data_IF_027369954624
#
_entry.id   IF_027369954624
#
_cell.length_a   1.000
_cell.length_b   1.000
_cell.length_c   1.000
_cell.angle_alpha   90.00
_cell.angle_beta   90.00
_cell.angle_gamma   90.00
#
_symmetry.space_group_name_H-M   'P 1'
#
loop_
_entity.id
_entity.type
_entity.pdbx_description
1 polymer ?
#
# COMPACT_ATOMS: atom_id res chain seq x y z
N UNK A 1 22.75 77.83 -38.41
CA UNK A 1 22.19 76.66 -38.94
C UNK A 1 22.37 75.33 -37.95
N UNK A 2 21.17 74.77 -36.59
CA UNK A 2 21.18 74.17 -35.75
C UNK A 2 22.27 73.27 -35.90
N UNK A 3 23.21 72.28 -35.12
CA UNK A 3 23.42 71.80 -33.83
C UNK A 3 22.16 70.26 -34.21
N UNK A 4 23.30 69.36 -34.02
CA UNK A 4 23.37 68.10 -33.22
C UNK A 4 24.22 67.07 -32.94
N UNK A 5 25.29 66.68 -32.23
CA UNK A 5 25.41 66.30 -30.72
C UNK A 5 25.17 64.86 -30.98
N UNK A 6 26.27 63.87 -30.65
CA UNK A 6 25.86 62.79 -29.74
C UNK A 6 25.48 61.04 -30.24
N UNK A 7 26.35 60.07 -30.21
CA UNK A 7 26.73 59.21 -29.26
C UNK A 7 27.62 57.93 -29.75
N UNK A 8 28.62 57.72 -29.03
CA UNK A 8 29.79 56.62 -29.10
C UNK A 8 28.86 55.48 -28.51
N UNK A 9 28.70 54.30 -28.63
CA UNK A 9 28.59 53.52 -27.67
C UNK A 9 28.98 52.09 -27.79
N UNK A 10 30.24 52.02 -26.92
CA UNK A 10 30.97 50.68 -26.90
C UNK A 10 30.09 49.45 -26.15
N UNK A 11 30.03 48.56 -26.56
CA UNK A 11 29.27 47.67 -26.10
C UNK A 11 30.36 46.34 -25.17
N UNK A 12 30.64 46.57 -24.02
CA UNK A 12 31.44 45.53 -23.10
C UNK A 12 31.11 44.09 -23.11
N UNK A 13 30.74 43.27 -23.31
CA UNK A 13 30.86 42.02 -22.75
C UNK A 13 31.36 41.42 -21.64
N UNK A 14 30.69 41.46 -20.94
CA UNK A 14 31.79 40.91 -19.54
C UNK A 14 30.97 39.37 -19.79
N UNK A 15 31.99 38.69 -19.58
CA UNK A 15 32.12 37.36 -20.11
C UNK A 15 31.86 36.61 -18.72
N UNK A 16 31.68 36.43 -17.67
CA UNK A 16 31.66 35.89 -16.56
C UNK A 16 31.28 34.69 -16.72
N UNK A 17 32.42 33.82 -16.58
CA UNK A 17 33.03 32.05 -16.91
C UNK A 17 32.88 31.99 -15.29
N UNK A 18 31.81 31.57 -14.18
CA UNK A 18 31.87 30.78 -13.07
C UNK A 18 32.25 29.26 -13.01
N UNK A 19 32.26 28.87 -12.43
CA UNK A 19 33.19 27.34 -12.75
C UNK A 19 31.91 26.61 -12.16
N UNK A 20 31.09 26.10 -13.29
CA UNK A 20 29.93 24.82 -13.17
C UNK A 20 31.02 23.94 -12.20
N UNK A 21 30.38 23.88 -10.58
CA UNK A 21 30.55 22.48 -10.50
C UNK A 21 29.83 21.29 -11.15
N UNK A 22 29.62 20.79 -12.08
CA UNK A 22 29.42 19.45 -12.80
C UNK A 22 29.29 18.42 -11.39
N UNK A 23 28.43 18.02 -10.38
CA UNK A 23 28.34 16.99 -9.91
C UNK A 23 28.28 15.94 -11.00
N UNK A 24 29.13 14.99 -10.54
CA UNK A 24 29.46 13.79 -11.66
C UNK A 24 29.00 12.53 -10.51
N UNK A 25 27.49 12.60 -11.74
CA UNK A 25 26.50 11.19 -11.03
C UNK A 25 27.16 10.51 -11.68
N UNK A 26 27.16 9.11 -11.09
CA UNK A 26 27.16 8.11 -12.29
C UNK A 26 26.06 8.42 -12.99
N UNK A 27 25.77 8.01 -14.08
CA UNK A 27 24.80 7.97 -14.97
C UNK A 27 24.71 6.37 -15.17
N UNK A 28 24.18 5.55 -14.07
CA UNK A 28 23.79 4.50 -14.84
C UNK A 28 22.55 5.04 -15.83
N UNK A 29 22.77 4.39 -17.26
CA UNK A 29 21.95 4.63 -18.19
C UNK A 29 20.69 4.51 -17.98
N UNK A 30 19.99 5.57 -17.75
CA UNK A 30 18.37 5.67 -18.34
C UNK A 30 17.43 4.79 -19.11
N UNK A 31 18.56 3.66 -19.97
CA UNK A 31 18.01 3.20 -20.89
C UNK A 31 17.72 1.57 -20.58
N UNK A 32 18.46 1.17 -19.05
CA UNK A 32 17.71 0.11 -18.09
C UNK A 32 17.27 0.38 -16.95
N UNK A 33 16.39 1.01 -16.74
CA UNK A 33 15.79 1.27 -15.31
C UNK A 33 14.30 1.50 -15.83
N UNK A 34 13.65 1.34 -14.94
CA UNK A 34 11.98 1.84 -14.85
C UNK A 34 11.50 2.12 -13.58
N UNK A 35 10.74 2.61 -12.95
CA UNK A 35 9.86 2.70 -12.09
C UNK A 35 9.05 1.64 -11.67
N UNK A 36 9.17 1.33 -10.04
CA UNK A 36 8.14 0.04 -9.48
C UNK A 36 8.01 0.92 -8.65
N UNK A 37 6.53 0.64 -8.26
CA UNK A 37 5.74 0.57 -6.89
C UNK A 37 6.38 -0.35 -5.63
N UNK A 38 7.26 0.28 -5.20
CA UNK A 38 7.34 -0.52 -3.83
C UNK A 38 6.58 -0.69 -2.34
N UNK A 39 5.62 -0.34 -2.36
CA UNK A 39 5.02 -0.04 -0.90
C UNK A 39 3.83 0.69 -1.73
N UNK A 40 2.74 0.18 -1.00
CA UNK A 40 1.71 1.18 -1.07
C UNK A 40 0.33 0.33 -0.18
N UNK A 41 -0.50 1.11 0.24
CA UNK A 41 -1.92 0.61 1.12
C UNK A 41 -2.96 1.82 0.71
N UNK A 42 -3.81 0.76 0.81
CA UNK A 42 -5.35 1.02 0.05
C UNK A 42 -5.72 2.15 0.46
N UNK A 43 -6.47 3.59 -0.61
CA UNK A 43 -6.87 4.32 -0.14
C UNK A 43 -8.39 4.33 0.10
N UNK A 44 -8.41 4.95 1.48
CA UNK A 44 -10.14 4.81 1.54
C UNK A 44 -10.48 5.93 2.44
N UNK A 45 -11.94 6.64 1.66
CA UNK A 45 -12.70 7.14 3.10
C UNK A 45 -12.51 7.33 4.43
N UNK A 46 -12.18 7.99 5.47
CA UNK A 46 -11.89 7.99 6.73
C UNK A 46 -13.00 8.36 7.36
N UNK A 47 -13.12 7.12 8.37
CA UNK A 47 -14.44 7.00 9.06
C UNK A 47 -14.73 8.16 10.15
N UNK A 48 -15.61 8.40 10.16
CA UNK A 48 -15.63 9.91 11.44
C UNK A 48 -14.70 9.44 13.05
N UNK A 49 -14.75 8.19 13.49
CA UNK A 49 -14.13 7.63 14.68
C UNK A 49 -12.59 7.18 14.35
N UNK A 50 -12.06 7.10 13.17
CA UNK A 50 -10.93 7.77 12.35
C UNK A 50 -10.04 8.73 12.22
N UNK A 51 -10.53 9.92 12.01
CA UNK A 51 -10.51 11.06 11.38
C UNK A 51 -9.06 11.44 12.53
N UNK A 52 -8.03 12.24 11.92
CA UNK A 52 -6.96 12.64 12.46
C UNK A 52 -7.04 13.85 13.48
N UNK A 53 -7.10 13.12 15.01
CA UNK A 53 -6.26 14.40 15.89
C UNK A 53 -4.79 15.26 15.10
N UNK A 54 -4.63 16.27 15.18
CA UNK A 54 -3.88 17.10 14.30
C UNK A 54 -2.09 16.32 14.13
N UNK A 55 -1.36 16.40 13.73
CA UNK A 55 -0.58 15.73 12.11
C UNK A 55 0.53 14.43 12.30
N UNK A 56 0.80 13.86 11.17
CA UNK A 56 1.32 12.16 11.13
C UNK A 56 2.97 11.92 10.56
N UNK A 57 2.87 10.61 10.63
CA UNK A 57 4.48 9.70 10.10
C UNK A 57 3.95 8.55 9.50
N UNK A 58 4.82 8.05 8.14
CA UNK A 58 4.50 6.72 7.48
C UNK A 58 6.03 6.11 7.23
N UNK A 59 5.83 4.98 7.45
CA UNK A 59 7.09 3.25 6.89
C UNK A 59 7.03 2.61 5.28
N UNK A 60 8.06 2.53 4.65
CA UNK A 60 7.94 2.44 3.40
C UNK A 60 9.29 1.28 3.48
N UNK A 61 9.34 0.01 2.42
CA UNK A 61 10.49 -0.42 2.31
C UNK A 61 11.04 -1.04 0.83
N UNK A 62 12.06 -1.06 0.60
CA UNK A 62 12.70 -1.18 -0.09
C UNK A 62 13.99 -0.46 -1.01
N UNK A 63 15.30 -1.43 -0.94
CA UNK A 63 16.65 -1.34 -1.69
C UNK A 63 16.25 0.21 -2.81
N UNK A 64 16.82 1.10 -3.14
CA UNK A 64 17.15 1.99 -4.04
C UNK A 64 17.92 2.88 -3.87
N UNK A 65 18.11 3.70 -5.17
CA UNK A 65 18.92 5.21 -4.62
C UNK A 65 18.37 6.18 -5.23
N UNK A 66 17.03 5.73 -5.54
CA UNK A 66 15.85 7.01 -6.39
C UNK A 66 14.92 6.76 -5.87
N UNK A 67 13.52 7.20 -4.89
CA UNK A 67 12.81 7.30 -4.79
C UNK A 67 11.38 8.40 -5.23
N UNK A 68 10.10 7.92 -4.97
CA UNK A 68 9.14 9.23 -5.66
C UNK A 68 7.93 8.75 -4.34
N UNK A 69 7.39 9.80 -4.12
CA UNK A 69 5.95 9.77 -3.28
C UNK A 69 4.77 9.77 -4.05
N UNK A 70 3.82 9.18 -3.50
CA UNK A 70 2.41 9.09 -4.02
C UNK A 70 1.54 9.79 -2.63
N UNK A 71 1.10 11.04 -3.05
CA UNK A 71 -0.38 12.05 -2.33
C UNK A 71 -1.25 11.46 -2.81
N UNK A 72 -2.20 10.74 -2.41
CA UNK A 72 -3.39 10.78 -2.56
C UNK A 72 -4.64 11.71 -1.77
N UNK A 73 -5.29 12.46 -3.08
CA UNK A 73 -6.46 12.47 -2.19
C UNK A 73 -8.00 12.32 -2.98
N UNK A 74 -8.17 11.10 -3.56
CA UNK A 74 -9.00 10.24 -3.91
C UNK A 74 -10.36 10.37 -3.39
N UNK A 75 -10.43 10.49 -1.91
CA UNK A 75 -11.51 10.62 -1.14
C UNK A 75 -11.58 11.98 0.05
N UNK A 76 -10.58 13.04 -0.72
CA UNK A 76 -10.78 14.03 0.15
C UNK A 76 -12.00 15.01 -0.47
N UNK A 77 -12.94 15.77 -0.08
CA UNK A 77 -13.75 16.76 0.01
C UNK A 77 -13.33 17.93 -0.11
N UNK A 78 -12.16 18.37 -0.48
CA UNK A 78 -11.54 19.88 -1.20
C UNK A 78 -9.89 19.48 -1.24
N UNK A 79 -9.78 20.41 -2.27
CA UNK A 79 -7.93 20.41 -2.55
C UNK A 79 -7.48 20.02 -1.33
N UNK A 80 -6.44 19.37 -1.42
CA UNK A 80 -5.57 19.01 -0.41
C UNK A 80 -3.97 20.23 -0.32
N UNK A 81 -3.83 20.94 0.47
CA UNK A 81 -2.83 21.58 0.57
C UNK A 81 -1.87 21.46 0.96
N UNK A 82 -0.87 20.26 0.56
CA UNK A 82 0.60 20.67 1.08
C UNK A 82 1.66 21.70 1.08
N UNK A 83 2.00 22.55 2.64
CA UNK A 83 2.64 23.74 2.90
C UNK A 83 4.16 22.90 2.92
N UNK A 84 3.88 21.38 3.41
CA UNK A 84 5.66 20.79 3.05
C UNK A 84 5.58 19.43 3.03
N UNK A 85 6.67 18.74 2.53
CA UNK A 85 6.57 17.50 2.93
C UNK A 85 8.09 17.00 2.91
N UNK A 86 8.42 15.89 4.27
CA UNK A 86 9.72 15.26 4.15
C UNK A 86 10.04 13.82 3.99
N UNK A 87 10.58 13.41 4.13
CA UNK A 87 11.57 11.69 4.14
C UNK A 87 12.72 11.90 5.15
N UNK A 88 12.31 10.95 5.94
CA UNK A 88 13.72 10.36 6.65
C UNK A 88 13.83 8.87 6.82
N UNK A 89 14.98 8.12 7.45
CA UNK A 89 14.91 6.90 8.04
C UNK A 89 14.34 7.20 9.44
N UNK A 90 14.06 6.53 10.34
CA UNK A 90 13.55 6.59 11.95
C UNK A 90 14.80 6.71 12.68
N UNK A 91 14.47 6.89 13.87
CA UNK A 91 16.20 6.21 14.65
C UNK A 91 16.41 5.03 14.74
N UNK A 92 15.14 4.29 15.43
CA UNK A 92 15.25 2.91 15.43
C UNK A 92 14.79 2.36 14.23
N UNK A 93 15.51 1.62 13.54
CA UNK A 93 15.48 0.88 12.38
C UNK A 93 14.42 -0.30 12.57
N UNK A 94 14.48 -1.61 13.77
CA UNK A 94 13.96 -2.68 13.94
C UNK A 94 12.17 -2.09 14.58
N UNK A 95 11.52 -1.45 14.79
CA UNK A 95 10.33 -1.06 14.84
C UNK A 95 9.62 -0.18 14.68
N UNK A 96 8.55 0.12 13.88
CA UNK A 96 7.55 1.00 12.58
C UNK A 96 7.19 2.05 14.15
N UNK A 97 6.38 2.83 13.43
CA UNK A 97 5.85 3.95 14.33
C UNK A 97 6.33 4.59 15.15
N UNK A 98 7.90 4.95 14.89
CA UNK A 98 8.62 5.59 16.28
C UNK A 98 8.70 7.27 15.41
N UNK A 99 8.69 7.99 16.52
CA UNK A 99 8.32 9.67 16.70
C UNK A 99 9.68 10.26 15.98
N UNK A 100 10.60 9.76 16.46
CA UNK A 100 12.26 9.90 16.17
C UNK A 100 12.66 9.90 14.69
N UNK A 101 13.84 10.59 14.31
CA UNK A 101 14.14 10.52 12.74
C UNK A 101 16.04 10.63 12.40
N UNK A 102 16.15 10.16 12.08
CA UNK A 102 17.68 10.05 11.95
C UNK A 102 18.02 11.61 11.23
N UNK A 103 18.83 12.07 11.76
CA UNK A 103 18.54 13.95 11.01
C UNK A 103 19.44 13.89 9.28
N UNK A 104 20.60 13.33 9.76
CA UNK A 104 21.26 13.05 8.35
C UNK A 104 20.68 12.49 7.07
N UNK A 105 19.51 11.89 7.45
CA UNK A 105 18.23 10.94 6.18
C UNK A 105 16.96 12.10 5.52
N UNK A 106 16.83 13.32 6.67
CA UNK A 106 15.72 14.12 6.36
C UNK A 106 16.27 14.91 4.83
N UNK A 107 14.96 14.60 4.10
CA UNK A 107 14.90 14.99 2.27
C UNK A 107 13.58 15.75 2.45
N UNK A 108 13.77 16.92 1.95
CA UNK A 108 12.84 18.03 1.71
C UNK A 108 11.97 17.27 0.63
N UNK A 109 10.64 17.26 0.26
CA UNK A 109 10.15 16.63 -1.16
C UNK A 109 9.58 18.15 -1.67
N UNK A 110 9.30 17.75 -3.24
CA UNK A 110 9.27 18.66 -3.73
C UNK A 110 7.82 18.03 -5.00
N UNK A 111 6.95 18.90 -5.65
CA UNK A 111 6.38 18.51 -6.26
C UNK A 111 6.41 19.49 -7.71
N UNK A 112 7.07 18.88 -8.72
CA UNK A 112 6.71 19.69 -9.91
C UNK A 112 7.93 21.03 -9.79
N UNK A 113 9.01 20.70 -8.84
CA UNK A 113 9.87 21.62 -8.24
C UNK A 113 9.75 22.42 -7.18
N UNK A 114 8.01 22.17 -6.72
CA UNK A 114 7.74 23.00 -6.01
C UNK A 114 7.97 22.80 -4.35
N UNK A 115 7.87 23.19 -3.37
CA UNK A 115 8.33 22.59 -1.56
C UNK A 115 7.06 22.76 -1.34
N UNK A 116 5.60 23.35 -2.22
CA UNK A 116 4.61 23.13 -1.73
C UNK A 116 3.55 22.80 -3.15
N UNK A 117 2.46 22.32 -2.91
CA UNK A 117 1.86 21.80 -3.86
C UNK A 117 0.17 21.32 -3.63
N UNK A 118 -0.63 21.76 -4.47
CA UNK A 118 -2.25 21.72 -4.21
C UNK A 118 -2.72 20.56 -4.87
N UNK A 119 -3.19 19.39 -4.27
CA UNK A 119 -3.60 17.90 -4.94
C UNK A 119 -4.90 18.44 -4.99
N UNK A 120 -5.27 18.31 -6.23
CA UNK A 120 -6.87 18.57 -6.20
C UNK A 120 -7.83 17.34 -5.98
N UNK A 121 -9.04 18.26 -5.11
CA UNK A 121 -10.13 16.95 -4.99
C UNK A 121 -10.47 15.89 -5.85
N UNK A 122 -10.06 14.40 -5.31
CA UNK A 122 -10.42 13.39 -5.92
C UNK A 122 -8.97 12.78 -6.98
N UNK A 123 -7.74 13.82 -6.74
CA UNK A 123 -6.27 13.14 -7.65
C UNK A 123 -5.55 12.64 -6.50
N UNK A 124 -4.27 12.59 -7.08
CA UNK A 124 -3.40 11.64 -6.78
C UNK A 124 -2.34 12.74 -7.61
N UNK A 125 -1.21 13.41 -6.01
CA UNK A 125 0.05 13.71 -6.90
C UNK A 125 1.46 13.05 -6.46
N UNK A 126 2.37 12.80 -7.16
CA UNK A 126 3.66 12.19 -7.35
C UNK A 126 4.95 13.32 -7.01
N UNK A 127 5.67 13.37 -6.13
CA UNK A 127 6.88 14.04 -5.89
C UNK A 127 7.58 13.88 -6.74
N UNK A 128 8.56 14.88 -6.82
CA UNK A 128 10.25 14.65 -7.65
C UNK A 128 10.92 13.55 -7.29
N UNK A 129 11.57 12.82 -7.79
CA UNK A 129 12.47 12.23 -7.36
C UNK A 129 13.34 12.90 -6.48
N UNK A 130 13.86 11.90 -5.19
CA UNK A 130 14.61 11.88 -4.57
C UNK A 130 15.84 11.26 -4.20
N UNK A 131 17.20 11.62 -4.00
CA UNK A 131 18.21 10.35 -3.36
C UNK A 131 18.04 9.66 -1.96
N UNK A 132 17.89 9.20 -2.13
CA UNK A 132 18.34 8.25 -0.47
C UNK A 132 18.81 6.74 -0.86
N UNK A 133 19.91 6.41 0.27
CA UNK A 133 20.29 5.03 -0.12
C UNK A 133 19.38 3.96 1.09
N UNK A 134 18.73 2.98 1.19
CA UNK A 134 18.16 2.56 1.85
C UNK A 134 18.29 1.06 1.31
N UNK A 135 18.16 -0.07 1.88
CA UNK A 135 17.84 -1.02 2.13
C UNK A 135 16.62 -1.88 2.12
N UNK A 136 16.48 -3.12 1.29
CA UNK A 136 14.94 -3.75 1.80
C UNK A 136 14.63 -3.96 2.90
N UNK A 137 13.29 -4.15 3.48
CA UNK A 137 13.18 -4.23 4.65
C UNK A 137 12.76 -2.54 5.20
N UNK A 138 13.84 -1.69 4.74
CA UNK A 138 13.73 -0.79 5.84
C UNK A 138 12.72 0.32 6.48
N UNK A 139 12.47 1.06 7.48
CA UNK A 139 11.42 1.41 8.09
C UNK A 139 11.79 2.68 7.83
N UNK A 140 10.57 3.67 7.15
CA UNK A 140 10.76 5.23 6.76
C UNK A 140 10.06 5.95 7.78
N UNK A 141 10.24 6.98 7.50
CA UNK A 141 9.52 8.53 8.11
C UNK A 141 8.90 9.07 6.82
N UNK A 142 7.46 9.40 6.91
CA UNK A 142 7.15 10.48 5.81
C UNK A 142 6.14 11.56 6.49
N UNK A 143 6.92 12.51 6.77
CA UNK A 143 6.18 13.69 7.65
C UNK A 143 5.69 15.00 6.34
N UNK A 144 4.31 15.10 6.89
CA UNK A 144 3.56 16.20 5.97
C UNK A 144 2.91 17.07 6.71
N UNK A 145 3.00 18.45 6.15
CA UNK A 145 2.65 19.88 7.26
C UNK A 145 1.59 20.55 6.20
N UNK A 146 0.75 20.64 6.83
CA UNK A 146 -0.41 21.52 6.57
C UNK A 146 -1.08 22.47 7.06
N UNK A 147 -0.42 24.12 6.46
CA UNK A 147 -0.75 24.86 7.49
C UNK A 147 -1.41 25.56 7.30
N UNK A 148 -3.10 25.56 6.49
CA UNK A 148 -4.60 25.39 7.03
C UNK A 148 -5.39 24.37 7.19
N UNK A 149 -4.59 23.37 8.14
CA UNK A 149 -4.68 22.57 8.13
C UNK A 149 -5.78 21.74 7.45
N UNK A 150 -6.92 20.69 7.92
CA UNK A 150 -8.07 20.13 6.83
C UNK A 150 -9.30 20.81 6.97
N UNK A 151 -9.97 21.02 5.74
CA UNK A 151 -11.39 22.05 5.95
C UNK A 151 -12.49 21.22 6.09
N UNK A 152 -12.29 19.62 5.55
CA UNK A 152 -13.12 19.03 5.28
C UNK A 152 -12.83 17.31 6.16
N UNK A 153 -14.10 17.03 6.94
CA UNK A 153 -13.94 15.95 7.43
C UNK A 153 -13.61 14.45 5.99
N UNK A 154 -13.88 14.83 5.05
CA UNK A 154 -13.61 13.63 3.81
C UNK A 154 -12.19 13.67 3.78
N UNK A 155 -11.84 12.69 4.28
CA UNK A 155 -10.33 12.60 4.77
C UNK A 155 -9.57 11.02 3.63
N UNK A 156 -8.54 11.24 2.33
CA UNK A 156 -8.03 9.72 2.35
C UNK A 156 -7.22 9.28 3.28
N UNK A 157 -7.29 7.89 3.93
CA UNK A 157 -6.76 7.21 4.68
C UNK A 157 -6.44 5.83 4.31
N UNK A 158 -5.66 5.32 5.38
CA UNK A 158 -5.99 4.01 5.69
C UNK A 158 -5.89 3.25 6.99
N UNK A 159 -7.47 3.00 7.25
CA UNK A 159 -7.13 2.90 9.03
C UNK A 159 -6.65 1.52 9.65
N UNK A 160 -6.36 0.54 8.78
CA UNK A 160 -6.15 -0.91 8.84
C UNK A 160 -4.12 -0.64 9.12
N UNK A 161 -3.48 0.78 9.40
CA UNK A 161 -2.11 0.80 9.12
C UNK A 161 -1.28 0.01 10.01
N UNK A 162 -1.86 -0.53 11.38
CA UNK A 162 -1.26 -1.44 12.06
C UNK A 162 0.09 -0.47 12.36
N UNK A 163 -0.08 0.81 12.23
CA UNK A 163 1.59 1.01 12.43
C UNK A 163 0.77 2.80 12.74
N UNK A 164 1.83 2.97 14.60
CA UNK A 164 1.35 4.20 14.47
C UNK A 164 2.01 5.61 13.97
N UNK A 165 1.15 6.58 13.36
CA UNK A 165 1.27 7.98 13.19
C UNK A 165 1.42 8.93 14.02
N UNK A 166 2.34 10.21 14.00
CA UNK A 166 2.57 11.04 15.45
C UNK A 166 2.00 12.29 14.93
N UNK A 167 1.29 13.11 15.76
CA UNK A 167 0.24 13.89 15.58
C UNK A 167 0.71 15.08 16.50
N UNK A 168 1.35 16.43 15.74
CA UNK A 168 1.53 17.42 16.75
C UNK A 168 0.87 18.65 15.59
N UNK A 169 0.48 20.02 16.73
CA UNK A 169 0.27 21.44 15.91
C UNK A 169 1.14 21.84 15.70
N UNK A 170 0.75 22.59 14.85
CA UNK A 170 2.68 23.38 14.14
C UNK A 170 2.94 22.98 12.92
N UNK A 171 4.63 23.73 12.53
CA UNK A 171 5.05 23.07 11.59
C UNK A 171 6.71 22.39 12.25
N UNK A 172 6.66 21.13 12.55
CA UNK A 172 7.21 20.35 12.66
C UNK A 172 8.28 19.95 11.76
N UNK A 173 8.11 19.71 10.84
CA UNK A 173 8.40 19.25 9.26
C UNK A 173 10.28 18.86 9.86
N UNK A 174 10.84 19.56 9.95
CA UNK A 174 12.55 19.58 10.60
C UNK A 174 12.77 19.04 11.86
N UNK A 175 11.81 18.59 12.57
CA UNK A 175 11.99 18.08 14.23
C UNK A 175 12.90 16.46 14.18
N UNK A 176 13.54 16.58 14.91
CA UNK A 176 14.31 15.49 15.06
C UNK A 176 13.84 14.26 15.98
N UNK A 177 12.28 14.52 16.82
CA UNK A 177 11.46 14.26 17.57
C UNK A 177 9.97 14.66 17.82
N UNK A 178 9.34 14.23 17.39
CA UNK A 178 8.05 14.82 17.90
C UNK A 178 7.67 14.66 19.05
N UNK A 179 7.96 15.63 20.06
CA UNK A 179 7.76 15.16 21.40
C UNK A 179 6.29 15.89 21.70
N UNK A 180 5.40 15.19 22.51
CA UNK A 180 3.89 15.82 23.03
C UNK A 180 3.17 15.79 21.57
N UNK A 181 3.42 14.74 20.34
CA UNK A 181 2.77 14.45 19.45
C UNK A 181 1.62 13.11 19.82
N UNK A 182 0.53 13.14 19.57
CA UNK A 182 -0.68 12.48 20.16
C UNK A 182 -0.44 11.26 18.45
N UNK A 183 -0.36 9.87 19.25
CA UNK A 183 -0.26 8.67 18.48
C UNK A 183 -1.66 7.93 17.94
N UNK A 184 -1.84 7.61 17.01
CA UNK A 184 -3.11 7.22 16.16
C UNK A 184 -2.81 6.00 15.45
N UNK A 185 -3.10 4.76 14.82
CA UNK A 185 -2.53 3.55 14.33
C UNK A 185 -3.53 3.72 12.93
N UNK A 186 -3.08 4.64 12.39
CA UNK A 186 -3.81 5.19 10.63
C UNK A 186 -2.66 5.89 10.25
N UNK A 187 -2.73 5.58 8.80
CA UNK A 187 -1.92 6.33 7.76
C UNK A 187 -2.62 7.59 7.05
N UNK A 188 -2.38 8.62 6.26
CA UNK A 188 -3.21 9.69 6.12
C UNK A 188 -2.51 10.43 4.91
N UNK A 189 -3.24 10.52 3.56
CA UNK A 189 -2.74 10.78 2.33
C UNK A 189 -1.90 10.40 1.35
N UNK A 190 -1.17 9.29 2.15
CA UNK A 190 0.05 8.68 0.91
C UNK A 190 -0.75 7.47 0.31
N UNK A 191 -0.48 6.65 0.05
CA UNK A 191 -0.61 5.51 -1.17
C UNK A 191 0.00 4.87 -1.84
N UNK A 192 1.56 5.28 -2.19
CA UNK A 192 2.54 4.27 -2.54
C UNK A 192 3.96 5.24 -2.21
N UNK A 193 4.51 4.41 -2.16
CA UNK A 193 6.02 4.98 -3.12
C UNK A 193 6.88 4.36 -4.51
N UNK A 194 7.11 4.65 -4.78
CA UNK A 194 7.81 4.51 -6.35
C UNK A 194 9.42 4.37 -6.25
N UNK A 195 10.05 3.51 -6.67
CA UNK A 195 11.59 3.39 -6.60
C UNK A 195 12.21 2.94 -8.70
N UNK A 196 13.08 3.77 -8.72
CA UNK A 196 13.70 3.64 -10.05
C UNK A 196 14.63 2.31 -9.67
N UNK A 197 14.39 1.18 -10.71
CA UNK A 197 14.88 -0.55 -10.42
C UNK A 197 15.22 -0.90 -11.56
N UNK A 198 16.25 -2.18 -11.88
CA UNK A 198 16.46 -2.73 -13.08
C UNK A 198 15.07 -3.22 -13.81
N UNK A 199 15.43 -3.20 -14.89
CA UNK A 199 14.17 -3.98 -15.92
C UNK A 199 13.53 -5.15 -15.47
N UNK A 200 14.39 -5.55 -14.48
CA UNK A 200 13.59 -7.85 -14.24
C UNK A 200 13.15 -7.57 -13.06
N UNK A 201 13.29 -6.15 -12.09
CA UNK A 201 12.86 -5.86 -10.94
C UNK A 201 10.82 -6.18 -11.40
N UNK A 202 10.02 -5.97 -10.49
CA UNK A 202 8.61 -6.38 -10.33
C UNK A 202 7.69 -6.05 -9.15
N UNK A 203 6.01 -5.55 -9.13
CA UNK A 203 5.49 -5.70 -8.10
C UNK A 203 4.59 -6.97 -8.38
N UNK A 204 4.08 -7.39 -7.07
CA UNK A 204 2.95 -8.06 -6.78
C UNK A 204 2.29 -7.10 -5.76
N UNK A 205 0.39 -7.41 -6.51
CA UNK A 205 -0.03 -6.05 -5.97
C UNK A 205 -1.27 -7.40 -5.26
N UNK A 206 -1.56 -7.07 -3.91
CA UNK A 206 -2.51 -7.63 -3.51
C UNK A 206 -4.09 -6.91 -3.24
N UNK A 207 -4.91 -7.85 -3.73
CA UNK A 207 -6.65 -7.37 -3.79
C UNK A 207 -7.47 -8.31 -1.85
N UNK A 208 -6.89 -7.43 -0.79
CA UNK A 208 -7.57 -8.06 0.18
C UNK A 208 -8.66 -7.36 1.11
N UNK A 209 -9.05 -8.07 2.06
CA UNK A 209 -9.67 -7.85 3.02
C UNK A 209 -8.94 -7.40 4.14
N UNK A 210 -9.62 -7.86 5.76
CA UNK A 210 -8.59 -7.38 6.75
C UNK A 210 -7.93 -8.77 7.11
N UNK A 211 -7.84 -9.91 6.57
CA UNK A 211 -6.61 -11.08 6.33
C UNK A 211 -5.55 -10.81 6.08
N UNK A 212 -5.61 -9.57 4.59
CA UNK A 212 -4.06 -9.33 4.07
C UNK A 212 -3.94 -8.42 4.91
N UNK A 213 -4.69 -7.06 5.28
CA UNK A 213 -4.59 -6.04 5.60
C UNK A 213 -3.60 -6.21 7.12
N UNK A 214 -3.97 -6.85 7.90
CA UNK A 214 -3.51 -7.82 8.89
C UNK A 214 -3.86 -7.59 10.51
N UNK A 215 -5.51 -7.47 10.34
CA UNK A 215 -6.01 -8.08 11.27
C UNK A 215 -5.76 -8.99 12.32
N UNK A 216 -5.06 -8.50 13.28
CA UNK A 216 -4.48 -9.91 14.21
C UNK A 216 -2.88 -9.78 14.27
N UNK A 217 -2.41 -9.09 13.37
CA UNK A 217 -0.80 -8.39 13.53
C UNK A 217 -0.42 -7.45 14.44
N UNK A 218 0.62 -7.81 15.12
CA UNK A 218 1.31 -6.90 16.18
C UNK A 218 1.73 -5.31 15.89
N UNK A 219 0.71 -4.06 16.47
CA UNK A 219 0.64 -3.21 16.23
C UNK A 219 2.72 -2.51 16.07
N UNK A 220 3.04 -2.08 14.45
CA UNK A 220 4.42 -1.63 14.76
C UNK A 220 5.38 -3.00 14.17
N UNK A 221 5.20 -4.34 14.20
CA UNK A 221 5.92 -4.87 14.12
C UNK A 221 6.41 -5.44 12.75
N UNK A 222 5.56 -5.47 11.58
CA UNK A 222 5.12 -5.66 10.14
C UNK A 222 5.25 -7.10 10.50
N UNK A 223 4.47 -7.70 10.78
CA UNK A 223 4.08 -9.21 11.02
C UNK A 223 2.98 -10.03 10.38
N UNK A 224 2.23 -9.34 9.06
CA UNK A 224 1.60 -9.72 8.43
C UNK A 224 2.11 -10.58 7.42
N UNK A 225 1.27 -11.43 6.80
CA UNK A 225 2.19 -12.41 5.86
C UNK A 225 2.39 -11.59 4.78
N UNK A 226 1.73 -10.45 3.98
CA UNK A 226 2.30 -9.91 2.89
C UNK A 226 3.86 -9.29 3.29
N UNK A 227 4.38 -9.14 4.56
CA UNK A 227 5.62 -8.63 5.05
C UNK A 227 6.17 -9.88 5.94
N UNK A 228 5.90 -11.11 5.66
CA UNK A 228 6.54 -12.20 5.93
C UNK A 228 6.71 -13.15 4.62
N UNK A 229 6.07 -12.87 3.13
CA UNK A 229 6.21 -13.11 1.87
C UNK A 229 7.60 -12.20 1.84
N UNK A 230 7.13 -10.78 2.01
CA UNK A 230 8.34 -10.38 1.37
C UNK A 230 9.53 -10.51 1.91
N UNK A 231 9.64 -10.53 3.24
CA UNK A 231 11.24 -11.42 3.83
C UNK A 231 11.97 -12.85 3.05
N UNK A 232 10.66 -13.36 2.63
CA UNK A 232 11.24 -14.89 2.05
C UNK A 232 11.80 -14.37 0.91
N UNK A 233 11.08 -13.76 -0.39
CA UNK A 233 11.52 -12.96 -1.36
C UNK A 233 12.38 -12.64 -1.11
N UNK A 234 13.26 -11.63 -0.50
CA UNK A 234 14.47 -10.96 -0.19
C UNK A 234 15.54 -11.85 -0.06
N UNK A 235 15.44 -13.36 0.44
CA UNK A 235 16.22 -14.36 0.94
C UNK A 235 16.93 -14.79 -0.24
N UNK A 236 15.65 -15.11 -1.68
CA UNK A 236 16.28 -15.52 -2.80
C UNK A 236 16.82 -14.17 -3.90
N UNK A 237 18.22 -14.80 -4.06
CA UNK A 237 18.35 -14.08 -5.57
C UNK A 237 17.43 -13.82 -6.48
N UNK A 238 16.74 -14.98 -7.10
CA UNK A 238 15.65 -14.50 -8.42
C UNK A 238 14.60 -14.00 -7.56
N UNK A 239 14.32 -13.78 -6.34
CA UNK A 239 12.74 -13.02 -6.31
C UNK A 239 13.55 -11.80 -5.47
N UNK A 240 14.55 -11.75 -5.19
CA UNK A 240 15.08 -10.32 -4.27
C UNK A 240 14.28 -9.14 -5.02
N UNK A 241 14.07 -9.02 -6.09
CA UNK A 241 13.96 -7.62 -6.97
C UNK A 241 12.16 -7.80 -7.03
N UNK A 242 11.52 -8.48 -6.28
CA UNK A 242 10.04 -8.49 -6.10
C UNK A 242 9.68 -7.41 -5.08
N UNK A 243 8.72 -6.66 -5.20
CA UNK A 243 8.15 -6.43 -4.80
C UNK A 243 6.42 -6.09 -3.86
N UNK A 244 6.31 -5.94 -2.94
CA UNK A 244 4.87 -6.37 -2.46
C UNK A 244 3.82 -4.83 -2.38
N UNK A 245 3.01 -4.83 -2.89
CA UNK A 245 2.06 -3.87 -2.37
C UNK A 245 0.48 -4.28 -1.97
N UNK A 246 0.29 -4.36 -0.64
CA UNK A 246 -0.63 -4.16 -0.25
C UNK A 246 -2.05 -3.64 -0.27
N UNK A 247 -2.71 -3.81 -1.19
CA UNK A 247 -4.19 -3.20 -1.33
C UNK A 247 -5.06 -3.75 -1.12
N UNK A 248 -5.28 -4.08 0.44
CA UNK A 248 -6.03 -4.62 1.39
C UNK A 248 -6.84 -3.41 2.15
N UNK A 249 -8.01 -4.08 2.71
CA UNK A 249 -8.54 -3.13 3.98
C UNK A 249 -9.76 -3.74 4.54
N UNK A 250 -9.55 -3.55 5.79
CA UNK A 250 -10.74 -3.95 6.88
C UNK A 250 -12.04 -4.12 6.17
N UNK A 251 -12.43 -5.10 6.52
CA UNK A 251 -13.99 -5.20 6.14
C UNK A 251 -14.49 -5.30 4.52
N UNK A 252 -13.23 -4.86 3.79
CA UNK A 252 -13.72 -5.06 2.40
C UNK A 252 -13.95 -6.16 1.60
N UNK A 253 -15.75 -6.10 0.18
CA UNK A 253 -15.40 -6.85 0.02
C UNK A 253 -15.12 -6.79 -1.39
N UNK A 254 -15.71 -7.75 -2.63
CA UNK A 254 -15.22 -7.82 -3.97
C UNK A 254 -16.36 -7.30 -4.67
N UNK A 255 -17.50 -7.18 -4.34
CA UNK A 255 -19.06 -6.92 -4.99
C UNK A 255 -19.26 -5.98 -4.79
N UNK A 256 -18.99 -5.45 -3.48
CA UNK A 256 -20.77 -4.31 -3.19
C UNK A 256 -19.54 -3.33 -2.02
N UNK A 257 -19.26 -2.02 -2.29
CA UNK A 257 -18.67 -1.26 -1.19
C UNK A 257 -18.57 -1.91 0.87
N UNK A 258 -17.50 -1.68 1.40
CA UNK A 258 -17.69 -2.14 3.00
C UNK A 258 -17.34 -0.73 3.50
N UNK A 259 -15.58 -1.49 4.46
CA UNK A 259 -15.42 0.08 4.73
C UNK A 259 -14.97 0.69 3.48
N UNK A 260 -14.21 0.47 2.72
CA UNK A 260 -13.94 1.17 1.57
C UNK A 260 -14.47 0.41 0.55
N UNK A 261 -14.34 1.44 -1.00
CA UNK A 261 -14.94 0.91 -2.51
C UNK A 261 -14.40 -0.83 -2.90
N UNK A 262 -15.94 -1.57 -3.06
CA UNK A 262 -15.24 -2.70 -3.38
C UNK A 262 -14.44 -3.26 -4.22
N UNK A 263 -13.66 -4.22 -4.02
CA UNK A 263 -12.12 -4.70 -4.80
C UNK A 263 -12.62 -5.06 -6.10
N UNK A 264 -13.40 -5.08 -6.81
CA UNK A 264 -13.46 -5.02 -8.43
C UNK A 264 -13.74 -2.91 -8.77
N UNK A 265 -14.18 -2.55 -8.14
CA UNK A 265 -14.29 -1.09 -8.82
C UNK A 265 -13.07 -0.64 -8.42
N UNK A 266 -12.15 -1.05 -7.82
CA UNK A 266 -10.77 -0.45 -6.95
C UNK A 266 -9.85 -0.90 -8.53
N UNK A 267 -9.44 -2.20 -8.80
CA UNK A 267 -8.66 -2.87 -9.73
C UNK A 267 -8.09 -1.74 -10.57
N UNK A 268 -8.38 -0.57 -11.23
CA UNK A 268 -7.49 0.30 -12.18
C UNK A 268 -6.81 1.11 -10.91
N UNK A 269 -7.10 1.37 -10.08
CA UNK A 269 -6.39 2.57 -9.32
C UNK A 269 -5.62 1.55 -8.19
N UNK A 270 -5.70 0.06 -8.26
CA UNK A 270 -4.72 -0.22 -6.91
C UNK A 270 -3.78 -1.14 -7.16
N UNK A 271 -4.53 -1.56 -8.80
CA UNK A 271 -3.35 -2.64 -9.38
C UNK A 271 -2.78 -1.80 -10.67
N UNK A 272 -4.09 -1.87 -11.40
CA UNK A 272 -3.02 -1.35 -12.85
C UNK A 272 -2.41 -0.26 -13.10
N UNK A 273 -2.74 0.43 -12.31
CA UNK A 273 -2.11 2.01 -12.08
C UNK A 273 -0.83 1.95 -11.74
N UNK A 274 -0.61 1.50 -10.67
CA UNK A 274 0.38 0.89 -10.40
C UNK A 274 1.96 0.23 -11.20
N UNK A 275 2.97 1.30 -10.77
CA UNK A 275 4.12 0.88 -11.48
C UNK A 275 4.68 -0.62 -11.56
N UNK A 276 5.15 -1.36 -12.75
CA UNK A 276 5.90 -2.69 -12.33
C UNK A 276 4.84 -3.58 -11.83
N UNK A 277 3.92 -3.50 -11.75
CA UNK A 277 2.77 -4.73 -11.23
C UNK A 277 2.57 -5.74 -12.31
N UNK A 278 3.31 -6.90 -12.29
CA UNK A 278 3.40 -8.51 -13.02
C UNK A 278 2.48 -9.05 -12.04
N UNK A 279 2.10 -9.28 -11.06
CA UNK A 279 1.38 -10.09 -10.51
C UNK A 279 0.26 -9.60 -9.88
N UNK A 280 -0.56 -10.43 -10.03
CA UNK A 280 -1.82 -10.12 -8.50
C UNK A 280 -2.29 -11.02 -8.15
N UNK A 281 -2.60 -10.87 -6.62
CA UNK A 281 -3.17 -12.11 -5.47
C UNK A 281 -4.49 -11.72 -5.10
N UNK A 282 -5.38 -12.19 -5.53
CA UNK A 282 -6.89 -12.41 -5.58
C UNK A 282 -7.33 -12.64 -3.80
N UNK A 283 -7.48 -12.16 -3.14
CA UNK A 283 -7.82 -12.73 -1.63
C UNK A 283 -8.38 -11.61 -0.75
N UNK A 284 -10.17 -12.31 -1.39
CA UNK A 284 -11.17 -11.19 -0.76
C UNK A 284 -12.63 -12.03 -1.19
N UNK A 285 -13.31 -12.30 -0.46
CA UNK A 285 -15.00 -12.51 -0.72
C UNK A 285 -15.27 -13.23 0.77
N UNK A 286 -14.54 -13.51 1.36
CA UNK A 286 -15.35 -13.86 2.96
C UNK A 286 -16.52 -12.79 3.91
N UNK A 287 -16.24 -11.65 3.45
CA UNK A 287 -16.92 -10.51 3.79
C UNK A 287 -18.44 -10.26 3.22
N UNK A 288 -18.20 -10.78 1.74
CA UNK A 288 -19.54 -10.78 0.91
C UNK A 288 -20.10 -11.78 1.22
N UNK A 289 -20.17 -12.88 1.67
CA UNK A 289 -20.40 -13.97 2.15
C UNK A 289 -21.30 -13.59 3.48
N UNK A 290 -20.06 -13.32 4.87
CA UNK A 290 -20.55 -13.26 6.23
C UNK A 290 -21.12 -12.00 6.28
N UNK A 291 -21.65 -11.10 5.18
CA UNK A 291 -22.70 -9.85 5.78
C UNK A 291 -23.77 -9.94 4.83
N UNK A 292 -23.98 -11.08 3.95
CA UNK A 292 -25.00 -11.76 2.74
C UNK A 292 -25.82 -12.32 3.80
N UNK A 293 -27.15 -12.26 3.79
CA UNK A 293 -27.72 -13.32 4.90
C UNK A 293 -28.12 -14.56 4.93
N UNK A 294 -28.51 -15.30 5.96
CA UNK A 294 -27.54 -16.76 6.15
C UNK A 294 -28.39 -17.67 5.22
N UNK A 295 -29.65 -17.28 4.79
CA UNK A 295 -30.78 -18.32 3.69
C UNK A 295 -30.10 -19.34 2.96
N UNK A 296 -30.16 -19.87 1.97
CA UNK A 296 -29.88 -20.74 1.22
C UNK A 296 -29.83 -19.87 -0.03
N UNK A 297 -30.70 -18.94 -0.05
CA UNK A 297 -31.15 -18.57 -1.61
C UNK A 297 -30.04 -17.33 -1.73
N UNK A 298 -30.11 -16.40 -0.77
CA UNK A 298 -29.26 -15.46 -0.65
C UNK A 298 -27.63 -16.07 -0.79
N UNK A 299 -27.39 -17.05 0.14
CA UNK A 299 -25.89 -17.47 0.11
C UNK A 299 -25.40 -18.36 -1.45
N UNK A 300 -26.88 -18.96 -2.06
CA UNK A 300 -26.25 -18.82 -3.54
C UNK A 300 -26.16 -18.14 -4.52
N UNK A 301 -26.72 -17.09 -4.41
CA UNK A 301 -26.78 -15.70 -5.44
C UNK A 301 -25.31 -15.35 -5.16
N UNK A 302 -24.65 -15.07 -3.67
CA UNK A 302 -23.90 -13.75 -3.60
C UNK A 302 -22.51 -15.21 -3.88
N UNK A 303 -22.34 -16.46 -4.11
CA UNK A 303 -21.79 -17.63 -4.35
C UNK A 303 -21.20 -17.37 -5.79
N UNK A 304 -22.49 -17.44 -6.49
CA UNK A 304 -22.77 -17.09 -8.32
C UNK A 304 -21.80 -15.65 -8.22
N UNK A 305 -22.27 -14.97 -7.73
CA UNK A 305 -21.47 -13.70 -7.90
C UNK A 305 -20.26 -13.22 -7.57
N UNK A 306 -19.92 -13.97 -6.81
CA UNK A 306 -18.49 -13.61 -6.21
C UNK A 306 -18.00 -14.63 -7.27
N UNK A 307 -18.11 -15.88 -7.74
CA UNK A 307 -17.22 -16.45 -8.72
C UNK A 307 -17.42 -15.91 -10.00
N UNK A 308 -18.50 -14.75 -10.72
CA UNK A 308 -18.40 -14.05 -11.60
C UNK A 308 -17.27 -12.85 -11.41
N UNK A 309 -17.24 -12.08 -10.22
CA UNK A 309 -16.71 -10.97 -9.69
C UNK A 309 -14.77 -11.86 -9.91
N UNK A 310 -14.71 -13.17 -9.84
CA UNK A 310 -13.10 -13.51 -9.82
C UNK A 310 -12.73 -13.35 -11.14
N UNK A 311 -13.63 -14.00 -12.13
CA UNK A 311 -13.96 -14.06 -13.29
C UNK A 311 -13.44 -12.75 -14.02
N UNK A 312 -13.96 -11.69 -13.79
CA UNK A 312 -13.98 -10.22 -14.21
C UNK A 312 -12.78 -9.67 -13.60
N UNK A 313 -11.88 -9.92 -12.52
CA UNK A 313 -11.14 -9.14 -12.43
C UNK A 313 -9.70 -9.92 -12.93
N UNK A 314 -9.79 -11.31 -13.15
CA UNK A 314 -9.09 -12.21 -13.96
C UNK A 314 -8.79 -11.50 -15.42
N UNK A 315 -9.87 -11.44 -16.03
CA UNK A 315 -10.33 -10.82 -17.34
C UNK A 315 -9.54 -9.34 -17.35
N UNK A 316 -9.80 -8.42 -16.38
CA UNK A 316 -9.59 -6.94 -16.60
C UNK A 316 -8.32 -7.35 -16.51
N UNK A 317 -7.46 -7.71 -15.26
CA UNK A 317 -5.79 -7.67 -15.10
C UNK A 317 -5.26 -8.41 -15.97
N UNK A 318 -5.38 -9.60 -16.70
CA UNK A 318 -4.50 -10.14 -17.69
C UNK A 318 -5.05 -9.20 -19.22
N UNK A 319 -5.71 -8.14 -19.42
CA UNK A 319 -5.61 -7.72 -20.29
C UNK A 319 -4.47 -6.46 -20.11
N UNK A 320 -4.16 -6.56 -19.20
CA UNK A 320 -2.58 -5.43 -19.12
C UNK A 320 -1.49 -6.39 -18.89
N UNK A 321 -0.97 -7.79 -18.94
CA UNK A 321 -0.11 -8.67 -18.63
C UNK A 321 0.22 -9.07 -17.36
N UNK A 322 -0.79 -8.66 -16.37
CA UNK A 322 -0.78 -9.21 -14.81
C UNK A 322 -1.04 -10.71 -15.19
N UNK A 323 -0.24 -11.47 -14.06
CA UNK A 323 -0.59 -12.52 -14.21
C UNK A 323 -1.57 -12.68 -12.74
N UNK A 324 -2.36 -13.62 -12.97
CA UNK A 324 -3.66 -13.21 -11.90
C UNK A 324 -3.89 -14.65 -10.86
N UNK A 325 -3.58 -14.53 -9.48
CA UNK A 325 -3.35 -15.75 -8.45
C UNK A 325 -4.14 -15.36 -7.43
N UNK A 326 -5.49 -16.60 -7.70
CA UNK A 326 -6.77 -16.75 -6.83
C UNK A 326 -6.26 -17.19 -5.09
N UNK A 327 -6.28 -16.93 -4.71
CA UNK A 327 -6.95 -17.49 -2.70
C UNK A 327 -7.62 -17.94 -2.52
N UNK A 328 -8.15 -19.42 -2.10
CA UNK A 328 -8.94 -19.67 -1.48
C UNK A 328 -9.35 -19.20 0.08
N UNK A 329 -10.47 -18.53 0.21
CA UNK A 329 -11.36 -18.53 1.17
C UNK A 329 -10.95 -19.42 2.64
N UNK A 330 -10.44 -18.50 3.57
CA UNK A 330 -9.84 -19.33 4.84
C UNK A 330 -11.49 -20.07 5.47
N UNK A 331 -11.40 -20.85 6.55
CA UNK A 331 -11.80 -21.33 6.89
C UNK A 331 -12.53 -20.11 8.83
N UNK A 332 -13.78 -20.58 8.70
CA UNK A 332 -14.47 -19.24 9.43
C UNK A 332 -15.24 -19.83 10.40
N UNK A 333 -15.50 -21.10 10.86
CA UNK A 333 -16.05 -21.89 11.90
C UNK A 333 -15.59 -21.51 13.24
N UNK A 334 -16.07 -21.09 14.40
CA UNK A 334 -16.18 -21.05 15.72
C UNK A 334 -17.27 -20.67 16.45
N UNK A 335 -17.03 -21.12 17.79
CA UNK A 335 -18.10 -20.81 18.62
C UNK A 335 -18.45 -19.24 18.49
N UNK A 336 -19.84 -19.11 18.06
CA UNK A 336 -20.26 -17.33 18.19
C UNK A 336 -19.43 -16.66 17.30
N UNK A 337 -18.59 -17.20 16.53
CA UNK A 337 -18.30 -16.59 14.57
C UNK A 337 -19.67 -16.96 13.78
N UNK A 338 -20.35 -15.86 13.54
CA UNK A 338 -21.65 -15.92 12.38
C UNK A 338 -21.38 -16.62 11.03
N UNK A 339 -19.87 -16.12 10.73
CA UNK A 339 -19.10 -16.46 9.50
C UNK A 339 -18.89 -17.71 9.13
N UNK A 340 -18.64 -18.62 10.01
CA UNK A 340 -18.96 -20.02 10.20
C UNK A 340 -20.21 -20.59 10.07
N UNK A 341 -21.22 -19.64 10.25
CA UNK A 341 -23.00 -20.69 9.78
C UNK A 341 -23.12 -21.87 8.54
N UNK A 342 -23.54 -22.70 8.91
CA UNK A 342 -24.17 -23.74 7.94
C UNK A 342 -24.04 -23.46 6.02
N UNK A 343 -24.74 -22.37 5.63
CA UNK A 343 -24.91 -22.10 4.87
C UNK A 343 -24.12 -21.57 4.25
N UNK A 344 -23.44 -20.33 4.79
CA UNK A 344 -22.09 -19.64 4.25
C UNK A 344 -20.64 -20.08 4.48
N UNK A 345 -20.50 -21.77 5.31
CA UNK A 345 -19.51 -22.14 5.06
C UNK A 345 -19.69 -23.56 4.41
N UNK A 346 -20.98 -23.43 3.41
CA UNK A 346 -21.51 -24.16 2.20
C UNK A 346 -21.06 -23.55 0.90
N UNK A 347 -21.72 -22.09 1.02
CA UNK A 347 -21.15 -20.90 -0.01
C UNK A 347 -19.35 -20.69 -0.37
N UNK A 348 -18.69 -20.60 1.21
CA UNK A 348 -17.40 -20.88 1.28
C UNK A 348 -16.87 -21.89 0.33
N UNK A 349 -17.16 -22.98 0.93
CA UNK A 349 -16.60 -24.29 0.04
C UNK A 349 -16.73 -24.21 -1.17
N UNK A 350 -18.26 -23.38 -1.74
CA UNK A 350 -18.53 -23.51 -2.78
C UNK A 350 -17.58 -22.44 -3.92
N UNK A 351 -17.30 -21.52 -3.21
CA UNK A 351 -16.07 -20.74 -3.82
C UNK A 351 -14.85 -21.22 -3.87
N UNK A 352 -14.20 -21.95 -2.78
CA UNK A 352 -13.48 -22.68 -2.83
C UNK A 352 -13.03 -23.44 -3.73
N UNK A 353 -13.90 -24.67 -3.93
CA UNK A 353 -13.71 -25.55 -4.87
C UNK A 353 -14.09 -25.38 -6.37
N UNK A 354 -14.67 -24.26 -6.63
CA UNK A 354 -14.44 -23.28 -8.07
C UNK A 354 -13.05 -22.27 -8.05
N UNK A 355 -12.73 -22.09 -7.35
CA UNK A 355 -11.23 -21.09 -7.38
C UNK A 355 -9.63 -22.16 -7.86
N UNK A 356 -9.94 -24.01 -7.09
CA UNK A 356 -9.22 -24.68 -7.58
C UNK A 356 -9.32 -25.48 -8.71
N UNK A 357 -10.91 -25.22 -9.23
CA UNK A 357 -11.03 -25.97 -10.47
C UNK A 357 -11.18 -25.49 -12.25
N UNK A 358 -11.69 -24.15 -11.58
CA UNK A 358 -12.26 -23.25 -12.46
C UNK A 358 -11.29 -23.08 -13.34
N UNK A 359 -10.12 -22.96 -13.71
CA UNK A 359 -8.93 -22.51 -14.71
C UNK A 359 -8.57 -21.42 -14.54
N UNK A 360 -9.39 -20.37 -14.33
CA UNK A 360 -9.32 -19.10 -14.20
C UNK A 360 -8.05 -17.67 -13.90
N UNK A 361 -7.83 -18.74 -13.06
CA UNK A 361 -6.12 -18.18 -12.37
C UNK A 361 -5.22 -18.62 -13.26
N UNK A 362 -3.92 -18.47 -13.23
CA UNK A 362 -3.01 -18.32 -13.67
C UNK A 362 -2.32 -19.48 -12.59
N UNK A 363 -2.50 -19.07 -11.33
CA UNK A 363 -1.92 -19.98 -10.41
C UNK A 363 -3.00 -20.20 -9.16
N UNK A 364 -3.43 -21.08 -8.23
CA UNK A 364 -3.58 -20.59 -7.30
C UNK A 364 -3.29 -20.81 -5.93
N UNK A 365 -3.50 -20.34 -4.80
CA UNK A 365 -2.98 -20.03 -3.57
C UNK A 365 -4.07 -20.69 -2.62
N UNK A 366 -3.78 -21.78 -2.04
CA UNK A 366 -4.83 -23.04 -1.34
C UNK A 366 -4.79 -22.12 0.41
N UNK A 367 -4.84 -20.83 0.78
CA UNK A 367 -4.37 -20.41 2.56
C UNK A 367 -5.75 -21.51 2.84
N UNK A 368 -6.96 -21.67 2.73
CA UNK A 368 -7.39 -22.65 3.23
C UNK A 368 -7.15 -23.63 3.84
N UNK A 369 -6.04 -24.43 3.11
CA UNK A 369 -5.39 -25.72 3.53
C UNK A 369 -4.68 -25.00 4.31
N UNK A 370 -3.16 -24.49 4.14
CA UNK A 370 -2.86 -23.83 5.26
C UNK A 370 -2.45 -23.27 6.21
N UNK A 371 -4.06 -23.21 6.66
CA UNK A 371 -4.10 -22.14 8.11
C UNK A 371 -5.53 -23.78 9.01
N UNK A 372 -6.45 -24.43 8.07
CA UNK A 372 -7.11 -25.00 8.66
C UNK A 372 -6.95 -26.51 9.83
N UNK A 373 -7.44 -26.34 10.74
CA UNK A 373 -7.43 -27.30 11.16
C UNK A 373 -7.63 -28.72 11.11
N UNK A 374 -6.04 -30.01 10.57
CA UNK A 374 -6.49 -31.11 10.32
C UNK A 374 -7.66 -31.65 10.85
N UNK A 375 -8.23 -31.67 12.00
CA UNK A 375 -9.08 -32.53 12.32
C UNK A 375 -10.86 -31.80 12.34
N UNK A 376 -10.67 -30.57 12.00
CA UNK A 376 -11.64 -29.76 12.03
C UNK A 376 -11.85 -28.94 10.73
N UNK A 377 -11.59 -29.31 9.33
CA UNK A 377 -11.57 -28.49 8.13
C UNK A 377 -11.83 -27.25 7.87
N UNK A 378 -13.60 -26.88 8.59
CA UNK A 378 -13.96 -25.77 9.05
C UNK A 378 -13.63 -25.31 9.61
N UNK A 379 -12.73 -25.16 10.72
CA UNK A 379 -12.13 -24.51 11.89
C UNK A 379 -10.08 -23.96 11.60
N UNK A 380 -10.14 -22.73 11.85
CA UNK A 380 -8.88 -22.35 11.84
C UNK A 380 -8.00 -22.96 12.89
N UNK A 381 -6.69 -23.69 12.63
CA UNK A 381 -5.85 -24.15 13.65
C UNK A 381 -5.50 -23.13 14.68
N UNK A 382 -6.06 -23.99 16.16
CA UNK A 382 -6.21 -23.26 17.36
C UNK A 382 -4.90 -21.83 17.50
N UNK A 383 -3.62 -22.48 16.93
CA UNK A 383 -1.90 -22.15 17.43
C UNK A 383 -2.14 -20.98 15.96
N UNK A 384 -2.92 -20.59 15.38
CA UNK A 384 -2.67 -19.72 14.41
C UNK A 384 -4.11 -18.80 14.25
N UNK A 385 -5.08 -18.81 14.98
CA UNK A 385 -6.50 -18.24 15.25
C UNK A 385 -5.90 -16.79 16.29
N UNK A 386 -6.55 -15.90 16.05
CA UNK A 386 -6.54 -14.31 17.12
C UNK A 386 -7.79 -14.39 18.52
N UNK A 387 -8.51 -15.68 18.26
CA UNK A 387 -9.44 -16.21 19.22
C UNK A 387 -11.07 -15.44 18.54
N UNK A 388 -11.03 -14.77 17.40
CA UNK A 388 -12.02 -14.88 16.85
C UNK A 388 -12.83 -15.72 15.66
N UNK A 389 -11.93 -16.72 15.58
CA UNK A 389 -12.11 -17.73 14.36
C UNK A 389 -12.72 -17.05 12.79
N UNK A 390 -12.02 -16.12 12.54
CA UNK A 390 -11.69 -15.52 11.69
C UNK A 390 -10.47 -15.07 11.06
N UNK A 391 -9.76 -14.16 12.34
CA UNK A 391 -8.61 -13.43 11.55
C UNK A 391 -7.25 -14.11 12.40
N UNK A 392 -6.06 -14.50 11.60
CA UNK A 392 -4.80 -14.69 12.22
C UNK A 392 -4.08 -14.05 13.10
N UNK A 393 -3.23 -14.64 13.77
CA UNK A 393 -2.28 -14.31 14.75
C UNK A 393 -1.00 -13.96 14.15
N UNK A 394 0.20 -13.44 14.29
CA UNK A 394 1.21 -13.83 13.58
C UNK A 394 1.66 -14.98 13.07
N UNK A 395 1.54 -15.80 14.03
CA UNK A 395 1.93 -17.40 13.92
C UNK A 395 1.13 -17.78 12.41
N UNK A 396 -0.02 -18.22 12.37
CA UNK A 396 -0.74 -18.39 11.31
C UNK A 396 -0.42 -17.28 10.63
N UNK A 397 0.00 -15.83 10.37
CA UNK A 397 0.47 -15.13 8.99
C UNK A 397 1.58 -15.76 8.84
N UNK A 398 2.42 -16.23 9.66
CA UNK A 398 3.86 -17.09 9.17
C UNK A 398 3.11 -18.29 8.52
N UNK A 399 2.45 -19.15 9.00
CA UNK A 399 2.24 -19.86 8.37
C UNK A 399 1.31 -19.69 6.36
N UNK A 400 0.86 -18.97 6.24
CA UNK A 400 0.15 -18.54 5.11
C UNK A 400 1.26 -18.35 4.35
N UNK A 401 2.52 -17.21 4.64
CA UNK A 401 3.61 -17.08 3.95
C UNK A 401 4.42 -17.99 3.40
N UNK A 402 4.49 -18.81 4.63
CA UNK A 402 5.61 -20.24 4.09
C UNK A 402 4.85 -20.87 3.71
N UNK A 403 3.51 -21.18 3.03
CA UNK A 403 2.78 -22.48 2.14
C UNK A 403 2.93 -21.61 0.79
N UNK A 404 3.50 -20.29 0.48
CA UNK A 404 3.52 -19.25 -0.84
C UNK A 404 4.53 -20.27 -1.62
N UNK A 405 4.66 -20.68 -2.75
CA UNK A 405 5.50 -21.42 -3.77
C UNK A 405 6.39 -19.84 -4.25
N UNK A 406 7.41 -19.52 -3.95
CA UNK A 406 7.72 -18.62 -4.27
C UNK A 406 8.32 -18.36 -6.47
N UNK A 407 8.39 -19.77 -6.87
CA UNK A 407 8.41 -20.22 -8.30
C UNK A 407 6.88 -19.46 -8.65
N UNK A 408 5.92 -19.21 -8.13
CA UNK A 408 5.03 -18.65 -8.97
C UNK A 408 5.23 -16.82 -9.31
N UNK A 409 6.66 -16.62 -9.03
CA UNK A 409 6.87 -14.92 -9.02
C UNK A 409 8.41 -15.12 -9.95
N UNK A 410 9.01 -15.87 -10.53
CA UNK A 410 9.64 -15.88 -11.53
C UNK A 410 9.67 -16.43 -12.70
#
# INVERSE_FOLDING_TARGET
MLMKCVLNAALVAILGLGPSHALAGVKTSREDAHWITVWGAMPQLTEPANLPPPPFTVKISLKTSSLRLQISNAFGGSDLRLSAVSFALPANASTAGGSEIKPSTDRSLTFSGQSSFIVPKGALAVSDPFGISIDAESIVTISIYLEGGQVTNEITSHPGSRTTSWLIKGNHIRDTDLKGAVGVDHWYFISALEAEKPKKASTIAIVGDSLTDGRGSTTNANNRWPDQLLSRLQEKKPTSQIAILNQAAGGNRLLTDGLGPNGLGRLDRDVIAHSGVKHAIIFIGINDIGTTATESGPQAEITARITGGYQQAAIRLRRHGILVYGCTLMPAAAKGNTYGLPEREKARQTVNKWIRDSGIFDAVIDFDKMVRNPDKVDEILEEYDSGDGLHLNPAGYQAMADGINLRLFI
#
